data_IF_826503822470
#
_entry.id   IF_826503822470
#
_cell.length_a   1.000
_cell.length_b   1.000
_cell.length_c   1.000
_cell.angle_alpha   90.00
_cell.angle_beta   90.00
_cell.angle_gamma   90.00
#
_symmetry.space_group_name_H-M   'P 1'
#
loop_
_entity.id
_entity.type
_entity.pdbx_description
1 polymer ?
#
# COMPACT_ATOMS: atom_id res chain seq x y z
N UNK A 1 12.97 -15.46 -6.81
CA UNK A 1 12.06 -15.41 -7.34
C UNK A 1 11.31 -16.47 -5.62
N UNK A 2 10.47 -15.70 -5.15
CA UNK A 2 10.08 -16.79 -3.73
C UNK A 2 8.53 -17.21 -3.98
N UNK A 3 8.36 -18.37 -3.99
CA UNK A 3 7.33 -19.22 -4.36
C UNK A 3 6.47 -18.73 -2.89
N UNK A 4 5.07 -18.31 -2.25
CA UNK A 4 4.17 -18.78 -1.60
C UNK A 4 3.01 -19.47 -1.54
N UNK A 5 2.68 -20.07 -1.01
CA UNK A 5 1.35 -20.82 -1.06
C UNK A 5 -0.10 -20.43 -0.63
N UNK A 6 -0.83 -20.11 -1.37
CA UNK A 6 -2.51 -19.95 -0.51
C UNK A 6 -2.64 -21.25 0.10
N UNK A 7 -3.15 -20.61 1.29
CA UNK A 7 -3.45 -21.90 2.28
C UNK A 7 -4.51 -21.17 3.09
N UNK A 8 -5.78 -22.06 3.67
CA UNK A 8 -6.51 -21.89 4.53
C UNK A 8 -6.17 -21.09 6.04
N UNK A 9 -6.35 -19.99 6.31
CA UNK A 9 -6.40 -19.21 7.49
C UNK A 9 -7.54 -19.07 8.26
N UNK A 10 -8.65 -19.96 9.34
CA UNK A 10 -9.64 -20.06 9.56
C UNK A 10 -10.67 -19.63 8.69
N UNK A 11 -11.50 -19.02 8.16
CA UNK A 11 -12.66 -18.79 7.27
C UNK A 11 -12.32 -18.25 5.68
N UNK A 12 -10.95 -18.00 5.92
CA UNK A 12 -10.10 -17.25 4.71
C UNK A 12 -9.38 -17.79 4.25
N UNK A 13 -9.11 -17.69 2.78
CA UNK A 13 -7.64 -17.78 2.09
C UNK A 13 -6.74 -16.87 2.55
N UNK A 14 -5.28 -17.01 2.66
CA UNK A 14 -4.39 -16.14 2.59
C UNK A 14 -2.77 -16.76 2.81
N UNK A 15 -1.62 -16.34 2.73
CA UNK A 15 -0.26 -16.56 1.88
C UNK A 15 0.54 -16.25 3.26
N UNK A 16 1.50 -17.31 3.46
CA UNK A 16 2.79 -16.79 4.50
C UNK A 16 3.58 -16.56 3.83
N UNK A 17 4.18 -14.75 4.31
CA UNK A 17 4.54 -13.93 3.86
C UNK A 17 6.33 -14.91 4.73
N UNK A 18 7.57 -15.19 4.04
CA UNK A 18 8.26 -15.83 4.44
C UNK A 18 9.57 -14.55 5.48
N UNK A 19 10.15 -15.17 6.30
CA UNK A 19 11.08 -14.12 7.18
C UNK A 19 11.79 -13.19 6.44
N UNK A 20 12.36 -13.83 5.48
CA UNK A 20 13.46 -12.68 5.16
C UNK A 20 12.23 -11.36 4.16
N UNK A 21 11.05 -12.02 3.60
CA UNK A 21 10.52 -10.61 3.12
C UNK A 21 9.96 -9.38 3.96
N UNK A 22 9.66 -10.29 5.30
CA UNK A 22 9.30 -9.60 6.41
C UNK A 22 10.30 -8.76 6.97
N UNK A 23 12.10 -9.33 7.10
CA UNK A 23 12.36 -7.97 7.19
C UNK A 23 13.17 -7.21 6.64
N UNK A 24 13.07 -7.84 5.27
CA UNK A 24 13.23 -6.38 4.14
C UNK A 24 12.30 -5.26 4.25
N UNK A 25 10.74 -5.60 4.61
CA UNK A 25 10.08 -4.79 4.67
C UNK A 25 9.70 -4.07 5.97
N UNK A 26 10.62 -4.10 6.92
CA UNK A 26 10.82 -3.89 7.76
C UNK A 26 9.56 -3.96 8.80
N UNK A 27 8.72 -5.35 8.82
CA UNK A 27 7.14 -5.86 9.29
C UNK A 27 7.37 -6.57 10.29
N UNK A 28 6.40 -6.64 11.07
CA UNK A 28 6.40 -7.23 12.68
C UNK A 28 5.07 -8.29 12.66
N UNK A 29 4.61 -8.66 14.10
CA UNK A 29 3.62 -9.06 14.41
C UNK A 29 2.63 -7.78 14.58
N UNK A 30 1.07 -7.62 14.06
CA UNK A 30 0.18 -6.38 14.29
C UNK A 30 0.57 -5.02 13.44
N UNK A 31 1.43 -5.44 12.45
CA UNK A 31 2.17 -4.48 11.22
C UNK A 31 0.85 -4.56 10.29
N UNK A 32 0.44 -3.66 9.39
CA UNK A 32 -0.33 -3.62 8.24
C UNK A 32 0.33 -3.54 7.07
N UNK A 33 -0.72 -4.24 6.08
CA UNK A 33 -0.20 -4.49 4.71
C UNK A 33 -1.50 -3.59 3.71
N UNK A 34 -0.88 -2.57 3.03
CA UNK A 34 -1.67 -2.31 2.29
C UNK A 34 -1.65 -3.17 0.64
N UNK A 35 -2.63 -3.53 0.04
CA UNK A 35 -3.00 -4.46 -1.04
C UNK A 35 -3.26 -3.85 -2.08
N UNK A 36 -2.39 -3.19 -2.98
CA UNK A 36 -2.52 -2.48 -4.21
C UNK A 36 -2.27 -3.31 -5.79
N UNK A 37 -3.61 -3.21 -6.16
CA UNK A 37 -3.85 -4.21 -7.54
C UNK A 37 -3.81 -3.46 -8.84
N UNK A 38 -2.47 -3.82 -9.25
CA UNK A 38 -1.79 -2.74 -10.67
C UNK A 38 -1.99 -4.03 -11.75
N UNK A 39 -2.18 -3.20 -12.92
CA UNK A 39 -2.32 -4.19 -14.52
C UNK A 39 -1.70 -5.52 -14.47
N UNK A 40 -0.58 -5.33 -14.05
CA UNK A 40 0.18 -6.61 -13.65
C UNK A 40 0.31 -7.34 -12.37
N UNK A 41 -0.73 -7.63 -11.40
CA UNK A 41 -0.59 -8.13 -10.53
C UNK A 41 -0.82 -7.29 -9.50
N UNK A 42 -0.65 -8.08 -7.64
CA UNK A 42 -0.96 -7.45 -6.28
C UNK A 42 0.58 -6.89 -5.77
N UNK A 43 0.74 -5.98 -5.80
CA UNK A 43 1.44 -5.13 -5.28
C UNK A 43 1.33 -5.22 -3.41
N UNK A 44 2.16 -5.27 -2.23
CA UNK A 44 2.07 -5.07 -1.13
C UNK A 44 3.28 -4.01 -0.71
N UNK A 45 2.85 -3.30 -0.12
CA UNK A 45 3.19 -1.81 0.63
C UNK A 45 2.80 -1.95 2.10
N UNK A 46 4.36 -1.58 2.89
CA UNK A 46 4.09 -1.23 4.48
C UNK A 46 2.63 -0.37 4.46
N UNK A 47 2.07 -0.56 5.22
CA UNK A 47 0.76 0.80 5.50
C UNK A 47 1.39 1.71 6.57
N UNK A 48 1.34 2.86 6.25
CA UNK A 48 2.07 3.79 7.03
C UNK A 48 0.89 4.76 6.96
N UNK A 49 0.47 4.94 7.90
CA UNK A 49 -0.81 5.99 8.63
C UNK A 49 -0.90 7.80 8.00
N UNK A 50 0.50 7.77 7.77
CA UNK A 50 0.76 8.80 6.80
C UNK A 50 0.49 9.24 5.52
N UNK A 51 -0.24 7.64 4.70
CA UNK A 51 -0.36 7.95 3.40
C UNK A 51 -1.86 8.52 3.27
N UNK A 52 -2.60 8.74 4.33
CA UNK A 52 -3.43 9.15 4.56
C UNK A 52 -3.80 10.69 4.59
N UNK A 53 -2.78 10.83 5.25
CA UNK A 53 -2.37 12.34 5.53
C UNK A 53 -1.77 13.22 4.96
N UNK A 54 -0.88 12.29 3.88
CA UNK A 54 -0.72 13.03 2.85
C UNK A 54 -1.58 13.24 1.52
N UNK A 55 -1.96 12.26 1.39
CA UNK A 55 -3.25 12.50 0.49
C UNK A 55 -4.27 13.07 1.39
N UNK A 56 -4.79 13.27 2.40
CA UNK A 56 -5.57 14.73 2.67
C UNK A 56 -5.22 16.00 2.28
N UNK A 57 -3.81 16.11 3.00
CA UNK A 57 -3.31 17.31 2.52
C UNK A 57 -2.99 17.42 0.75
N UNK A 58 -2.76 16.81 0.00
CA UNK A 58 -2.66 16.47 -1.38
C UNK A 58 -4.08 17.30 -1.67
N UNK A 59 -5.26 16.32 -1.20
CA UNK A 59 -6.29 17.22 -1.75
C UNK A 59 -6.53 18.17 -1.05
N UNK A 60 -6.44 18.79 0.11
CA UNK A 60 -6.74 20.32 0.14
C UNK A 60 -5.94 21.40 -0.23
N UNK A 61 -4.42 20.58 -1.21
CA UNK A 61 -3.95 21.82 -1.55
C UNK A 61 -4.57 21.96 -3.01
N UNK A 62 -4.86 20.35 -3.50
CA UNK A 62 -5.44 20.70 -4.86
C UNK A 62 -6.85 21.15 -4.85
N UNK A 63 -7.24 21.35 -3.94
CA UNK A 63 -9.23 21.93 -3.74
C UNK A 63 -8.79 23.46 -3.69
N UNK A 64 -7.49 23.92 -2.70
CA UNK A 64 -7.39 25.40 -3.05
C UNK A 64 -6.50 26.13 -3.88
N UNK A 65 -6.01 25.32 -4.49
CA UNK A 65 -5.25 25.97 -5.79
C UNK A 65 -5.16 25.15 -7.57
N UNK A 66 -6.56 24.87 -7.59
CA UNK A 66 -7.27 24.12 -8.50
C UNK A 66 -6.77 25.08 -9.39
N UNK A 67 -7.19 25.86 -9.87
CA UNK A 67 -7.18 27.15 -10.93
C UNK A 67 -5.48 27.20 -10.86
N UNK A 68 -4.58 27.35 -10.42
CA UNK A 68 -3.08 27.56 -10.63
C UNK A 68 -2.91 26.04 -11.01
N UNK A 69 -2.75 24.63 -10.35
CA UNK A 69 -2.67 23.44 -10.63
C UNK A 69 -2.83 23.40 -11.97
N UNK A 70 -4.40 23.83 -12.68
CA UNK A 70 -4.54 23.55 -13.76
C UNK A 70 -3.82 24.50 -14.70
N UNK A 71 -3.70 25.33 -14.43
CA UNK A 71 -2.51 26.35 -15.22
C UNK A 71 -1.03 25.70 -15.94
N UNK A 72 -0.65 25.40 -14.98
CA UNK A 72 0.50 24.97 -14.46
C UNK A 72 0.57 22.89 -15.51
N UNK A 73 -0.77 22.64 -15.50
CA UNK A 73 -0.81 21.05 -16.34
C UNK A 73 -0.66 21.02 -17.84
N UNK A 74 -0.03 22.21 -18.62
CA UNK A 74 -0.37 22.64 -19.56
C UNK A 74 1.13 22.59 -20.49
#
# INVERSE_FOLDING_TARGET
MTKVKIRKIGNSLGVVLPKDMLDQLHLAEGDHLDLTQNGEGLALSKSTDDEDALMAEAEAIMAKRFNVLRALSK
#
